data_IF_524190697604
#
_entry.id   IF_524190697604
#
_cell.length_a   1.000
_cell.length_b   1.000
_cell.length_c   1.000
_cell.angle_alpha   90.00
_cell.angle_beta   90.00
_cell.angle_gamma   90.00
#
_symmetry.space_group_name_H-M   'P 1'
#
loop_
_entity.id
_entity.type
_entity.pdbx_description
1 polymer ?
#
# COMPACT_ATOMS: atom_id res chain seq x y z
N UNK A 1 -9.12 -19.90 20.64
CA UNK A 1 -8.58 -20.59 22.15
C UNK A 1 -6.99 -20.65 22.15
N UNK A 2 -6.05 -19.99 22.93
CA UNK A 2 -5.01 -19.75 23.17
C UNK A 2 -4.27 -20.54 24.44
N UNK A 3 -3.19 -21.49 23.99
CA UNK A 3 -2.67 -22.06 25.26
C UNK A 3 -1.59 -21.43 25.88
N UNK A 4 -1.12 -21.22 27.14
CA UNK A 4 -0.14 -20.71 27.37
C UNK A 4 0.28 -21.76 28.48
N UNK A 5 1.50 -22.30 28.39
CA UNK A 5 2.43 -23.52 29.02
C UNK A 5 3.65 -22.42 30.16
N UNK A 6 3.24 -22.59 31.31
CA UNK A 6 3.97 -21.41 32.05
C UNK A 6 5.37 -22.08 32.26
N UNK A 7 6.47 -21.61 32.79
CA UNK A 7 7.87 -22.30 33.42
C UNK A 7 7.82 -23.34 34.54
N UNK A 8 6.38 -23.39 35.65
CA UNK A 8 6.15 -23.94 36.36
C UNK A 8 5.58 -25.14 35.95
N UNK A 9 5.27 -25.27 34.80
CA UNK A 9 4.56 -26.55 33.68
C UNK A 9 3.12 -26.61 33.63
N UNK A 10 2.49 -25.48 34.06
CA UNK A 10 0.87 -25.71 34.00
C UNK A 10 0.71 -24.49 33.05
N UNK A 11 -0.54 -25.51 32.38
CA UNK A 11 -1.15 -24.58 31.32
C UNK A 11 -2.01 -24.50 32.04
N UNK A 12 -2.54 -22.69 31.11
CA UNK A 12 -3.95 -21.93 31.19
C UNK A 12 -4.55 -21.82 29.73
N UNK A 13 -5.55 -22.25 29.73
CA UNK A 13 -6.60 -21.81 28.70
C UNK A 13 -7.11 -20.43 28.40
N UNK A 14 -7.24 -19.58 28.10
CA UNK A 14 -8.09 -18.61 27.66
C UNK A 14 -8.94 -18.11 26.32
N UNK A 15 -10.13 -18.41 26.67
CA UNK A 15 -10.81 -17.89 25.12
C UNK A 15 -9.91 -15.97 24.80
N UNK A 16 -9.35 -15.80 23.67
CA UNK A 16 -9.18 -14.88 23.33
C UNK A 16 -10.21 -14.01 22.44
N UNK A 17 -10.85 -12.88 22.74
CA UNK A 17 -11.67 -11.95 21.43
C UNK A 17 -11.58 -12.22 20.34
N UNK A 18 -12.92 -12.66 19.39
CA UNK A 18 -12.40 -12.45 17.96
C UNK A 18 -11.47 -11.74 17.54
N UNK A 19 -10.35 -11.54 16.92
CA UNK A 19 -9.57 -10.38 16.23
C UNK A 19 -10.35 -9.82 14.87
N UNK A 20 -10.97 -9.34 14.96
CA UNK A 20 -11.21 -8.43 13.52
C UNK A 20 -10.15 -7.97 12.84
N UNK A 21 -9.75 -9.06 12.38
CA UNK A 21 -8.45 -7.98 11.51
C UNK A 21 -8.93 -7.87 10.01
N UNK A 22 -8.83 -6.31 9.68
CA UNK A 22 -9.28 -5.22 8.10
C UNK A 22 -8.02 -5.38 7.28
N UNK A 23 -8.40 -5.18 5.94
CA UNK A 23 -6.96 -4.54 4.99
C UNK A 23 -5.82 -3.97 5.43
N UNK A 24 -6.15 -3.01 5.77
CA UNK A 24 -5.22 -1.89 6.15
C UNK A 24 -4.04 -2.48 7.11
N UNK A 25 -4.90 -3.37 8.04
CA UNK A 25 -3.75 -4.34 8.87
C UNK A 25 -3.20 -4.97 8.63
N UNK A 26 -2.86 -5.49 7.30
CA UNK A 26 -2.14 -6.26 6.81
C UNK A 26 -0.84 -4.95 5.99
N UNK A 27 -0.80 -4.07 5.87
CA UNK A 27 0.10 -3.11 5.25
C UNK A 27 1.29 -2.72 5.97
N UNK A 28 2.41 -3.33 5.41
CA UNK A 28 3.61 -3.23 6.09
C UNK A 28 4.22 -1.91 5.30
N UNK A 29 5.13 -1.04 5.82
CA UNK A 29 5.88 -0.49 5.27
C UNK A 29 6.74 -1.00 4.36
N UNK A 30 7.50 -0.80 3.11
CA UNK A 30 8.56 -0.90 2.30
C UNK A 30 9.60 -0.98 3.17
N UNK A 31 10.55 -1.98 4.04
CA UNK A 31 11.52 -2.02 4.62
C UNK A 31 12.54 -1.08 4.30
N UNK A 32 12.78 0.24 4.87
CA UNK A 32 13.66 1.23 4.51
C UNK A 32 14.92 0.99 6.09
N UNK A 33 16.11 1.00 5.22
CA UNK A 33 17.14 1.85 6.53
C UNK A 33 16.92 2.91 7.23
N UNK A 34 16.92 2.40 8.87
CA UNK A 34 16.58 3.69 9.81
C UNK A 34 17.35 5.22 9.49
N UNK A 35 18.39 4.80 8.82
CA UNK A 35 19.70 6.06 8.53
C UNK A 35 19.43 6.74 7.68
N UNK A 36 18.26 7.06 7.07
CA UNK A 36 18.06 7.43 5.99
C UNK A 36 16.80 8.61 5.82
N UNK A 37 16.90 9.41 6.86
CA UNK A 37 16.00 10.55 7.64
C UNK A 37 16.18 11.87 6.41
N UNK A 38 17.50 11.54 5.55
CA UNK A 38 18.17 12.41 4.25
C UNK A 38 17.10 12.70 3.50
N UNK A 39 16.99 13.60 2.40
CA UNK A 39 16.38 13.74 0.86
C UNK A 39 16.79 12.34 0.29
N UNK A 40 18.19 11.69 0.53
CA UNK A 40 18.18 10.83 0.14
C UNK A 40 17.44 9.28 0.24
N UNK A 41 16.38 9.30 1.22
CA UNK A 41 15.92 8.52 1.78
C UNK A 41 14.66 8.48 0.82
N UNK A 42 13.99 10.01 0.20
CA UNK A 42 13.31 10.18 -0.41
C UNK A 42 13.16 9.25 -2.18
N UNK A 43 14.50 9.60 -2.51
CA UNK A 43 15.19 9.37 -3.77
C UNK A 43 14.86 7.46 -3.95
N UNK A 44 15.62 6.73 -2.84
CA UNK A 44 15.47 5.56 -2.74
C UNK A 44 13.81 4.83 -2.15
N UNK A 45 13.40 5.28 -1.72
CA UNK A 45 11.91 5.06 -2.13
C UNK A 45 11.61 5.40 -3.84
N UNK A 46 11.91 6.57 -3.91
CA UNK A 46 11.69 6.84 -5.67
C UNK A 46 12.09 5.79 -6.27
N UNK A 47 13.42 5.34 -6.45
CA UNK A 47 14.15 4.39 -7.10
C UNK A 47 13.21 3.17 -6.90
N UNK A 48 13.33 2.93 -5.89
CA UNK A 48 12.55 0.82 -5.82
C UNK A 48 11.07 1.14 -6.07
N UNK A 49 9.94 2.45 -5.82
CA UNK A 49 8.62 2.79 -6.71
C UNK A 49 9.07 2.35 -7.66
N UNK A 50 9.88 2.93 -8.78
CA UNK A 50 10.22 2.98 -10.11
C UNK A 50 10.69 1.76 -10.87
N UNK A 51 11.23 1.06 -9.97
CA UNK A 51 12.18 -0.19 -10.76
C UNK A 51 10.81 -1.52 -10.13
N UNK A 52 9.92 -1.30 -9.24
CA UNK A 52 8.91 -2.12 -8.89
C UNK A 52 7.65 -2.18 -10.07
N UNK A 53 7.57 -0.45 -10.17
CA UNK A 53 6.50 -0.38 -11.52
C UNK A 53 7.07 -0.54 -12.93
N UNK A 54 8.39 -0.57 -12.94
CA UNK A 54 8.79 -1.13 -14.22
C UNK A 54 8.38 -2.78 -14.41
N UNK A 55 8.57 -3.83 -13.35
CA UNK A 55 9.08 -4.89 -13.53
C UNK A 55 7.36 -5.19 -13.60
N UNK A 56 6.51 -4.69 -12.11
CA UNK A 56 5.11 -5.09 -12.84
C UNK A 56 4.63 -4.79 -14.44
N UNK A 57 5.08 -3.52 -15.11
CA UNK A 57 4.81 -3.56 -16.37
C UNK A 57 5.20 -4.44 -17.63
N UNK A 58 6.68 -5.16 -17.01
CA UNK A 58 7.02 -5.81 -18.13
C UNK A 58 6.54 -7.38 -17.76
N UNK A 59 5.61 -7.60 -16.36
CA UNK A 59 5.25 -8.76 -16.34
C UNK A 59 3.71 -8.74 -16.80
N UNK A 60 3.44 -7.87 -16.83
CA UNK A 60 1.59 -7.53 -17.34
C UNK A 60 1.33 -8.83 -18.60
N UNK A 61 2.27 -8.36 -19.79
CA UNK A 61 2.44 -9.26 -20.46
C UNK A 61 2.20 -11.16 -20.39
N UNK A 62 2.54 -11.59 -19.22
CA UNK A 62 3.61 -12.73 -18.84
C UNK A 62 1.72 -13.49 -17.71
N UNK A 63 1.32 -14.35 -18.37
CA UNK A 63 0.35 -15.09 -17.74
C UNK A 63 0.57 -16.06 -16.73
N UNK A 64 2.04 -16.14 -16.46
CA UNK A 64 2.28 -16.52 -15.29
C UNK A 64 2.19 -15.78 -14.33
N UNK A 65 2.76 -14.60 -14.33
CA UNK A 65 3.22 -13.22 -13.43
C UNK A 65 2.35 -12.91 -12.47
N UNK A 66 1.08 -12.98 -12.64
CA UNK A 66 0.13 -12.43 -11.62
C UNK A 66 0.24 -10.83 -11.52
N UNK A 67 1.25 -10.29 -12.22
CA UNK A 67 1.18 -8.86 -12.22
C UNK A 67 -0.24 -8.62 -13.21
N UNK A 68 -1.07 -7.26 -12.00
CA UNK A 68 -2.04 -6.58 -12.73
C UNK A 68 -1.93 -4.82 -12.46
N UNK A 69 -2.29 -4.33 -14.04
CA UNK A 69 -2.74 -3.03 -13.63
C UNK A 69 -3.83 -2.38 -14.21
N UNK A 70 -4.57 -1.78 -12.97
CA UNK A 70 -5.88 -1.84 -13.07
C UNK A 70 -6.12 0.03 -12.64
N UNK A 71 -7.12 0.60 -13.46
CA UNK A 71 -7.55 2.18 -13.30
C UNK A 71 -8.55 2.17 -13.06
N UNK A 72 -9.06 3.24 -12.08
CA UNK A 72 -10.55 3.49 -11.44
C UNK A 72 -10.54 4.90 -11.18
N UNK A 73 -11.91 5.46 -11.20
CA UNK A 73 -12.66 6.85 -10.65
C UNK A 73 -12.86 6.80 -9.14
N UNK A 74 -11.96 7.77 -8.66
CA UNK A 74 -12.22 7.45 -7.28
C UNK A 74 -12.72 9.23 -7.11
N UNK A 75 -14.11 9.36 -6.36
CA UNK A 75 -15.20 10.57 -5.98
C UNK A 75 -14.42 11.14 -4.74
N UNK A 76 -12.74 11.72 -4.50
CA UNK A 76 -11.89 12.68 -3.77
C UNK A 76 -11.30 13.11 -4.29
N UNK A 77 -10.89 14.26 -3.61
CA UNK A 77 -9.78 15.21 -4.62
C UNK A 77 -8.52 14.46 -3.74
N UNK A 78 -7.40 14.74 -4.86
CA UNK A 78 -6.07 14.16 -5.20
C UNK A 78 -5.51 14.70 -3.51
N UNK A 79 -5.85 15.72 -3.14
CA UNK A 79 -5.40 16.49 -1.89
C UNK A 79 -5.65 15.75 -0.74
N UNK A 80 -6.85 15.59 -0.69
CA UNK A 80 -7.82 14.86 0.55
C UNK A 80 -7.54 13.77 0.82
N UNK A 81 -7.08 12.67 0.05
CA UNK A 81 -6.38 11.44 -0.28
C UNK A 81 -5.16 11.85 0.25
N UNK A 82 -4.28 12.62 -0.30
CA UNK A 82 -3.14 12.75 0.48
C UNK A 82 -2.55 13.16 1.97
N UNK A 83 -3.75 13.92 2.17
CA UNK A 83 -3.63 13.82 3.86
C UNK A 83 -3.91 12.34 4.39
N UNK A 84 -5.05 12.24 3.99
CA UNK A 84 -5.66 10.69 4.29
C UNK A 84 -4.52 9.85 4.63
N UNK A 85 -4.16 9.41 3.28
CA UNK A 85 -2.95 8.56 3.16
C UNK A 85 -1.56 8.95 3.76
N UNK A 86 -1.68 10.45 3.77
CA UNK A 86 -0.34 10.88 4.14
C UNK A 86 -0.02 10.63 6.19
N UNK A 87 -1.03 10.70 6.87
CA UNK A 87 -1.09 10.55 7.89
C UNK A 87 -1.27 8.71 8.58
N UNK A 88 -1.82 8.04 7.86
CA UNK A 88 -1.74 6.54 7.85
C UNK A 88 -0.31 6.42 7.38
N UNK A 89 0.34 6.82 6.16
CA UNK A 89 1.26 6.09 5.56
C UNK A 89 2.75 6.78 4.84
N UNK A 90 2.93 8.00 5.97
CA UNK A 90 3.92 8.94 6.20
C UNK A 90 5.09 8.13 5.89
N UNK A 91 5.54 6.50 6.17
CA UNK A 91 6.40 5.98 5.71
C UNK A 91 6.75 5.02 4.68
N UNK A 92 5.64 5.19 3.67
CA UNK A 92 5.04 4.75 2.51
C UNK A 92 4.84 5.89 1.38
N UNK A 93 4.70 7.09 1.71
CA UNK A 93 4.71 7.70 0.48
C UNK A 93 6.15 8.35 -0.40
N UNK A 94 5.67 7.81 -1.69
CA UNK A 94 6.58 8.80 -2.68
C UNK A 94 5.86 9.82 -3.16
N UNK A 95 6.13 11.00 -2.01
CA UNK A 95 5.22 12.16 -2.71
C UNK A 95 6.14 12.72 -4.16
N UNK A 96 5.39 12.44 -5.39
CA UNK A 96 6.00 12.85 -6.64
C UNK A 96 5.48 14.39 -6.52
N UNK A 97 5.79 15.40 -6.50
CA UNK A 97 5.17 16.86 -6.52
C UNK A 97 5.92 17.01 -8.40
N UNK A 98 5.45 16.64 -9.62
CA UNK A 98 5.79 17.27 -10.42
C UNK A 98 5.19 18.24 -11.26
N UNK A 99 6.02 19.98 -10.75
CA UNK A 99 5.75 21.35 -11.18
C UNK A 99 4.70 21.94 -11.65
N UNK A 100 3.51 20.83 -11.74
CA UNK A 100 2.07 21.67 -12.13
C UNK A 100 0.99 20.51 -11.66
N UNK A 101 0.87 19.04 -11.79
CA UNK A 101 -0.22 18.46 -11.30
C UNK A 101 0.33 17.82 -9.95
N UNK A 102 -0.65 17.68 -8.58
CA UNK A 102 -0.26 16.83 -7.75
C UNK A 102 -0.32 15.69 -7.68
N UNK A 103 0.77 14.66 -8.05
CA UNK A 103 0.84 13.56 -8.63
C UNK A 103 1.25 12.67 -7.29
N UNK A 104 0.79 11.69 -6.73
CA UNK A 104 1.18 10.51 -5.41
C UNK A 104 1.34 9.25 -6.03
N UNK A 105 2.70 8.76 -5.32
CA UNK A 105 2.74 7.62 -5.73
C UNK A 105 3.01 7.06 -4.70
N UNK A 106 2.22 6.38 -4.15
CA UNK A 106 2.69 5.13 -2.86
C UNK A 106 2.27 3.69 -3.39
N UNK A 107 4.23 3.08 -2.40
CA UNK A 107 4.26 2.02 -2.18
C UNK A 107 4.06 1.36 -1.03
N UNK A 108 3.36 0.16 -1.30
CA UNK A 108 2.84 -0.45 0.27
C UNK A 108 3.79 -2.19 -0.33
N UNK A 109 3.79 -2.81 0.97
CA UNK A 109 3.54 -4.15 0.74
C UNK A 109 2.82 -4.66 1.61
N UNK A 110 1.96 -5.95 1.25
CA UNK A 110 1.31 -6.71 2.03
C UNK A 110 1.74 -8.19 2.47
N UNK A 111 1.19 -8.65 3.23
CA UNK A 111 1.72 -9.99 3.64
C UNK A 111 1.85 -10.68 2.41
N UNK A 112 3.02 -12.13 2.33
CA UNK A 112 3.59 -13.06 1.57
C UNK A 112 4.28 -11.77 -0.01
N UNK A 113 4.65 -10.89 0.85
CA UNK A 113 5.59 -10.32 -0.23
C UNK A 113 5.17 -9.35 -1.33
N UNK A 114 3.84 -8.89 -1.42
CA UNK A 114 2.90 -8.73 -2.26
C UNK A 114 3.09 -6.92 -2.30
N UNK A 115 3.61 -6.53 -3.96
CA UNK A 115 3.58 -5.19 -4.06
C UNK A 115 2.67 -4.69 -3.85
N UNK A 116 2.22 -3.14 -3.80
CA UNK A 116 1.11 -2.44 -4.03
C UNK A 116 1.59 -1.18 -4.27
N UNK A 117 1.35 -0.67 -5.61
CA UNK A 117 1.89 0.74 -5.95
C UNK A 117 0.13 1.74 -6.57
N UNK A 118 0.68 2.29 -5.72
CA UNK A 118 -0.54 3.32 -5.91
C UNK A 118 -0.27 4.72 -6.92
N UNK A 119 -0.75 4.81 -7.74
CA UNK A 119 -0.48 6.73 -8.87
C UNK A 119 -2.00 6.79 -8.35
N UNK A 120 -1.63 8.40 -8.10
CA UNK A 120 -3.11 9.50 -7.81
C UNK A 120 -2.69 10.42 -8.90
N UNK A 121 -3.67 11.03 -9.82
CA UNK A 121 -3.76 11.81 -10.65
C UNK A 121 -4.86 12.45 -10.31
N UNK A 122 -4.86 13.89 -9.91
CA UNK A 122 -6.06 14.92 -9.91
C UNK A 122 -6.71 14.96 -11.22
N UNK A 123 -7.99 14.83 -11.25
CA UNK A 123 -8.69 15.26 -12.38
C UNK A 123 -9.73 15.88 -12.20
N UNK A 124 -9.52 17.25 -11.95
CA UNK A 124 -11.01 18.16 -11.94
C UNK A 124 -11.55 18.32 -10.44
N UNK A 125 -12.66 16.85 -10.75
CA UNK A 125 -13.65 17.05 -8.95
C UNK A 125 -13.24 15.68 -8.62
N UNK A 126 -12.36 14.89 -9.32
CA UNK A 126 -11.65 13.42 -8.94
C UNK A 126 -10.49 13.06 -9.23
N UNK A 127 -10.22 12.06 -8.54
CA UNK A 127 -8.83 11.13 -8.96
C UNK A 127 -9.43 10.59 -9.20
N UNK A 128 -8.00 10.25 -10.58
CA UNK A 128 -8.15 8.96 -11.16
C UNK A 128 -6.84 8.02 -10.69
N UNK A 129 -7.21 6.54 -9.85
CA UNK A 129 -6.40 6.17 -9.36
C UNK A 129 -5.58 4.43 -10.05
N UNK A 130 -4.60 4.72 -10.10
CA UNK A 130 -3.71 3.56 -10.84
C UNK A 130 -2.83 2.69 -9.76
N UNK A 131 -3.54 1.57 -10.06
CA UNK A 131 -3.57 0.13 -9.04
C UNK A 131 -1.80 -0.60 -9.49
N UNK A 132 -1.04 -0.61 -9.37
CA UNK A 132 -0.23 -2.35 -9.94
C UNK A 132 0.37 -2.70 -8.63
N UNK A 133 -0.19 -4.29 -8.99
CA UNK A 133 0.12 -5.19 -8.13
C UNK A 133 0.64 -6.31 -8.32
N UNK A 134 1.49 -7.01 -7.87
CA UNK A 134 2.03 -8.62 -8.72
C UNK A 134 0.73 -9.82 -7.97
N UNK A 135 -0.13 -9.25 -7.28
CA UNK A 135 -1.37 -10.42 -6.77
C UNK A 135 -2.85 -9.47 -7.02
N UNK A 136 -3.49 -10.33 -8.45
CA UNK A 136 -4.50 -9.76 -8.97
C UNK A 136 -5.69 -9.71 -7.52
N UNK A 137 -5.32 -11.23 -6.63
CA UNK A 137 -6.52 -10.96 -5.63
C UNK A 137 -6.13 -10.51 -4.44
N UNK A 138 -5.62 -9.32 -4.68
CA UNK A 138 -5.63 -8.21 -3.82
C UNK A 138 -6.32 -6.88 -3.96
N UNK A 139 -6.34 -6.91 -5.51
CA UNK A 139 -7.00 -5.71 -6.29
C UNK A 139 -8.48 -5.26 -5.79
N UNK A 140 -9.34 -6.44 -5.58
CA UNK A 140 -10.64 -5.73 -4.67
C UNK A 140 -10.45 -5.18 -3.41
N UNK A 141 -9.84 -5.88 -2.56
CA UNK A 141 -9.40 -4.92 -1.33
C UNK A 141 -8.94 -3.75 -1.43
N UNK A 142 -8.09 -3.84 -2.34
CA UNK A 142 -7.42 -2.34 -2.52
C UNK A 142 -8.41 -1.51 -2.65
N UNK A 143 -9.24 -1.87 -4.00
CA UNK A 143 -9.93 -0.71 -4.32
C UNK A 143 -11.28 -0.46 -3.18
N UNK A 144 -11.35 -1.06 -2.63
CA UNK A 144 -12.86 -1.30 -1.39
C UNK A 144 -11.99 -0.50 -0.35
N UNK A 145 -10.97 -0.29 -0.47
CA UNK A 145 -10.24 0.31 0.86
C UNK A 145 -10.05 1.85 0.11
N UNK A 146 -9.38 1.92 -0.89
CA UNK A 146 -9.49 3.07 -1.30
C UNK A 146 -10.95 3.82 -1.30
N UNK A 147 -12.13 3.24 -1.98
CA UNK A 147 -13.39 4.13 -1.78
C UNK A 147 -13.64 4.17 -0.13
N UNK A 148 -13.60 3.66 0.33
CA UNK A 148 -13.32 3.77 1.88
C UNK A 148 -13.04 4.96 2.65
N UNK A 149 -12.01 5.05 2.39
CA UNK A 149 -10.80 6.54 2.51
C UNK A 149 -11.17 7.72 1.89
N UNK A 150 -11.85 7.42 0.54
CA UNK A 150 -12.52 8.52 -0.12
C UNK A 150 -14.08 8.91 0.41
N UNK A 151 -14.44 8.54 1.35
CA UNK A 151 -15.99 8.42 1.92
C UNK A 151 -15.85 9.28 2.82
#
# INVERSE_FOLDING_TARGET
MAEFTCRDTRSYTCELPAICIEFEDLLVPIPMLPEIGSAECAMWRRLIYSQVHEDCVKMENDPESGAIQSVFKLNASAKDICVKVGALASEFVVLSSTTSELHIDLGLLAPTNCHILLNFKPVEEFTVVSICTDSWKSLSLIQTYLERLAA
#
